data_IF_373303738382
#
_entry.id   IF_373303738382
#
_cell.length_a   1.000
_cell.length_b   1.000
_cell.length_c   1.000
_cell.angle_alpha   90.00
_cell.angle_beta   90.00
_cell.angle_gamma   90.00
#
_symmetry.space_group_name_H-M   'P 1'
#
loop_
_entity.id
_entity.type
_entity.pdbx_description
1 polymer ?
#
# COMPACT_ATOMS: atom_id res chain seq x y z
N UNK A 1 62.23 82.86 11.61
CA UNK A 1 61.92 81.77 11.77
C UNK A 1 60.74 81.63 11.56
N UNK A 2 60.04 81.31 10.78
CA UNK A 2 58.82 80.82 10.43
C UNK A 2 58.49 79.92 9.30
N UNK A 3 59.14 78.74 9.11
CA UNK A 3 59.14 77.71 8.22
C UNK A 3 59.21 76.04 8.87
N UNK A 4 58.78 76.10 10.17
CA UNK A 4 59.01 74.54 10.23
C UNK A 4 57.60 74.03 10.69
N UNK A 5 56.28 74.78 10.58
CA UNK A 5 55.23 74.61 11.68
C UNK A 5 54.26 74.11 10.57
N UNK A 6 54.28 74.67 9.25
CA UNK A 6 53.32 73.47 7.92
C UNK A 6 53.74 72.68 7.86
N UNK A 7 55.02 71.87 7.51
CA UNK A 7 55.30 70.56 7.47
C UNK A 7 54.21 69.61 8.37
N UNK A 8 54.39 69.63 9.50
CA UNK A 8 53.84 68.89 10.33
C UNK A 8 52.33 69.01 10.17
N UNK A 9 51.95 70.02 10.10
CA UNK A 9 50.17 70.12 9.80
C UNK A 9 49.90 69.45 8.23
N UNK A 10 50.41 69.25 7.36
CA UNK A 10 50.43 68.76 6.06
C UNK A 10 50.35 67.23 6.31
N UNK A 11 51.56 66.71 6.92
CA UNK A 11 51.52 65.57 7.04
C UNK A 11 50.87 65.08 8.17
N UNK A 12 50.24 65.32 9.40
CA UNK A 12 49.24 65.05 9.62
C UNK A 12 47.55 65.30 9.20
N UNK A 13 47.19 65.96 8.51
CA UNK A 13 46.00 65.60 7.48
C UNK A 13 45.76 64.75 6.43
N UNK A 14 47.35 64.64 6.13
CA UNK A 14 47.68 62.93 5.07
C UNK A 14 47.11 62.02 5.95
N UNK A 15 48.26 61.80 7.10
CA UNK A 15 47.59 60.59 8.25
C UNK A 15 46.20 59.95 8.58
N UNK A 16 45.66 61.76 8.52
CA UNK A 16 43.86 61.41 9.13
C UNK A 16 43.17 60.63 8.09
N UNK A 17 43.61 61.50 6.79
CA UNK A 17 42.76 61.19 5.69
C UNK A 17 42.95 59.71 4.76
N UNK A 18 44.37 59.14 5.15
CA UNK A 18 45.00 57.67 5.46
C UNK A 18 43.96 56.97 6.07
N UNK A 19 44.05 57.69 7.56
CA UNK A 19 43.19 56.39 8.54
C UNK A 19 41.99 56.50 8.36
N UNK A 20 41.16 57.48 7.42
CA UNK A 20 39.72 57.40 7.36
C UNK A 20 39.28 56.79 5.90
N UNK A 21 40.33 56.84 4.86
CA UNK A 21 40.36 55.57 3.87
C UNK A 21 40.43 54.43 4.36
N UNK A 22 41.49 53.78 5.16
CA UNK A 22 41.63 52.71 5.85
C UNK A 22 40.05 52.11 6.55
N UNK A 23 39.51 52.83 7.21
CA UNK A 23 38.28 52.65 7.92
C UNK A 23 37.40 52.23 7.08
N UNK A 24 37.22 53.29 6.15
CA UNK A 24 36.56 52.58 5.40
C UNK A 24 36.71 51.37 4.42
N UNK A 25 37.42 51.74 4.05
CA UNK A 25 37.89 49.90 3.23
C UNK A 25 37.47 49.21 4.41
N UNK A 26 37.65 49.09 5.84
CA UNK A 26 37.96 47.55 6.66
C UNK A 26 36.24 47.91 7.26
N UNK A 27 35.47 48.89 7.17
CA UNK A 27 33.86 48.87 7.01
C UNK A 27 33.12 48.23 5.74
N UNK A 28 33.85 48.55 4.65
CA UNK A 28 33.24 47.95 3.34
C UNK A 28 33.51 47.09 3.25
N UNK A 29 34.90 45.87 3.56
CA UNK A 29 35.11 45.05 3.72
C UNK A 29 34.45 43.82 4.48
N UNK A 30 33.97 44.00 5.85
CA UNK A 30 33.39 44.12 6.74
C UNK A 30 31.58 43.73 6.29
N UNK A 31 31.39 44.40 5.34
CA UNK A 31 30.24 44.83 5.06
C UNK A 31 29.87 43.73 3.74
N UNK A 32 30.73 43.17 2.82
CA UNK A 32 30.91 42.34 1.75
C UNK A 32 31.27 40.86 2.12
N UNK A 33 31.91 40.66 3.35
CA UNK A 33 32.00 39.26 4.22
C UNK A 33 30.69 38.94 4.35
N UNK A 34 29.83 39.95 5.08
CA UNK A 34 28.85 39.64 6.00
C UNK A 34 27.35 39.37 4.97
N UNK A 35 27.65 40.45 3.89
CA UNK A 35 26.90 39.92 2.87
C UNK A 35 26.84 38.92 1.70
N UNK A 36 28.09 38.37 1.77
CA UNK A 36 28.71 37.32 1.00
C UNK A 36 27.91 35.64 2.01
N UNK A 37 28.19 35.92 3.19
CA UNK A 37 27.24 34.88 3.59
C UNK A 37 25.96 34.69 4.53
N UNK A 38 25.43 35.86 4.10
CA UNK A 38 24.27 35.82 3.66
C UNK A 38 23.68 34.86 2.70
N UNK A 39 24.32 35.50 1.26
CA UNK A 39 24.14 34.92 0.10
C UNK A 39 24.36 33.62 -0.22
N UNK A 40 25.45 33.07 0.49
CA UNK A 40 25.93 31.58 0.51
C UNK A 40 24.82 30.72 1.52
N UNK A 41 24.44 31.18 2.70
CA UNK A 41 23.56 30.66 3.27
C UNK A 41 21.69 30.72 2.69
N UNK A 42 21.65 31.39 1.37
CA UNK A 42 20.37 31.53 0.88
C UNK A 42 20.78 30.69 0.13
N UNK A 43 21.90 30.26 -0.53
CA UNK A 43 22.28 29.37 -2.29
C UNK A 43 22.13 27.83 -1.54
N UNK A 44 22.68 27.75 -0.15
CA UNK A 44 22.83 26.17 0.66
C UNK A 44 21.53 25.47 0.84
N UNK A 45 20.31 26.47 0.38
CA UNK A 45 18.81 26.30 0.84
C UNK A 45 18.61 25.18 2.00
N UNK A 46 19.30 25.42 3.20
CA UNK A 46 19.06 25.00 4.24
C UNK A 46 17.42 24.30 4.07
N UNK A 47 17.22 23.05 4.75
CA UNK A 47 16.73 22.33 5.23
C UNK A 47 15.83 22.38 6.20
N UNK A 48 14.23 22.76 6.37
CA UNK A 48 14.25 23.20 7.50
C UNK A 48 12.97 21.97 7.88
N UNK A 49 13.35 21.36 9.32
CA UNK A 49 12.25 19.81 9.13
C UNK A 49 11.21 20.23 10.64
N UNK A 50 9.89 20.50 10.28
CA UNK A 50 8.53 20.82 11.21
C UNK A 50 8.19 19.47 11.55
N UNK A 51 8.06 19.01 12.61
CA UNK A 51 7.83 17.93 12.95
C UNK A 51 6.36 18.66 14.02
N UNK A 52 5.19 18.03 13.27
CA UNK A 52 4.14 18.39 14.07
C UNK A 52 3.33 17.38 14.14
N UNK A 53 2.68 16.99 15.37
CA UNK A 53 0.94 16.25 15.76
C UNK A 53 0.11 16.97 15.28
N UNK A 54 -0.20 16.25 14.49
CA UNK A 54 -1.87 17.03 14.08
C UNK A 54 -2.63 16.20 14.23
N UNK A 55 -4.06 16.47 14.62
CA UNK A 55 -5.09 16.12 15.33
C UNK A 55 -5.90 15.76 14.31
N UNK A 56 -6.93 14.66 14.77
CA UNK A 56 -7.79 13.32 14.17
C UNK A 56 -8.44 13.80 13.29
N UNK A 57 -8.77 15.38 12.93
CA UNK A 57 -9.02 15.95 11.90
C UNK A 57 -8.48 15.74 10.50
N UNK A 58 -7.39 15.18 10.46
CA UNK A 58 -6.66 15.10 9.53
C UNK A 58 -6.44 13.75 9.21
N UNK A 59 -6.76 12.69 9.92
CA UNK A 59 -6.58 11.26 9.42
C UNK A 59 -7.22 10.87 8.23
N UNK A 60 -6.66 9.86 7.52
CA UNK A 60 -7.52 9.26 6.07
C UNK A 60 -7.59 8.03 6.54
N UNK A 61 -9.00 7.22 6.65
CA UNK A 61 -8.73 5.64 6.61
C UNK A 61 -7.87 5.03 5.08
N UNK A 62 -7.38 4.09 5.57
CA UNK A 62 -6.25 3.46 4.41
C UNK A 62 -7.30 2.74 3.66
N UNK A 63 -6.88 2.46 2.33
CA UNK A 63 -7.73 1.36 1.89
C UNK A 63 -6.36 0.11 1.85
N UNK A 64 -7.43 -0.94 1.81
CA UNK A 64 -6.67 -2.60 1.88
C UNK A 64 -6.50 -2.90 0.82
N UNK A 65 -5.33 -3.68 0.58
CA UNK A 65 -4.85 -4.47 -0.66
C UNK A 65 -4.99 -5.99 0.05
N UNK A 66 -5.79 -7.02 -0.65
CA UNK A 66 -5.65 -8.45 -0.03
C UNK A 66 -5.42 -9.06 -1.42
N UNK A 67 -4.26 -10.38 -1.21
CA UNK A 67 -3.61 -10.70 -2.50
C UNK A 67 -4.03 -12.21 -1.49
N UNK A 68 -5.21 -13.35 -2.33
CA UNK A 68 -5.03 -14.48 -1.40
C UNK A 68 -4.36 -15.37 -2.52
N UNK A 69 -4.16 -16.25 -1.65
CA UNK A 69 -3.95 -17.70 -2.71
C UNK A 69 -4.55 -18.59 -3.28
N UNK A 70 -4.51 -19.50 -3.85
CA UNK A 70 -5.40 -20.70 -4.34
C UNK A 70 -6.64 -19.87 -4.58
N UNK A 71 -6.37 -18.63 -5.55
CA UNK A 71 -7.81 -17.86 -5.99
C UNK A 71 -8.53 -18.42 -6.90
N UNK A 72 -8.14 -19.36 -7.92
CA UNK A 72 -8.94 -19.51 -8.78
C UNK A 72 -10.38 -20.84 -8.21
N UNK A 73 -11.47 -20.52 -8.81
CA UNK A 73 -12.72 -20.91 -8.92
C UNK A 73 -12.65 -22.69 -9.31
N UNK A 74 -13.26 -23.31 -8.46
CA UNK A 74 -13.72 -24.50 -8.98
C UNK A 74 -15.21 -24.69 -9.23
N UNK A 75 -15.70 -25.16 -10.67
CA UNK A 75 -17.26 -25.22 -10.57
C UNK A 75 -17.82 -26.77 -9.41
N UNK A 76 -18.43 -26.32 -8.87
CA UNK A 76 -19.13 -26.79 -7.31
C UNK A 76 -20.29 -27.92 -8.31
N UNK A 77 -20.52 -27.89 -9.81
CA UNK A 77 -21.22 -28.81 -10.26
C UNK A 77 -20.11 -30.40 -10.12
N UNK A 78 -18.53 -30.32 -10.01
CA UNK A 78 -17.87 -31.60 -10.14
C UNK A 78 -17.51 -32.23 -8.50
N UNK A 79 -18.14 -31.54 -7.52
CA UNK A 79 -18.22 -31.98 -6.40
C UNK A 79 -18.63 -33.66 -5.90
N UNK A 80 -18.48 -34.39 -6.75
CA UNK A 80 -18.24 -36.06 -6.87
C UNK A 80 -16.82 -36.23 -5.77
N UNK A 81 -16.76 -35.90 -4.76
CA UNK A 81 -15.98 -36.41 -4.25
C UNK A 81 -16.51 -37.49 -2.83
N UNK A 82 -17.00 -38.88 -3.35
CA UNK A 82 -17.89 -39.97 -2.63
C UNK A 82 -17.74 -40.02 -1.00
N UNK A 83 -16.45 -39.46 -0.30
CA UNK A 83 -16.45 -39.74 0.89
C UNK A 83 -16.81 -38.40 1.44
N UNK A 84 -17.71 -37.44 1.18
CA UNK A 84 -18.12 -36.16 2.01
C UNK A 84 -19.38 -36.38 2.57
N UNK A 85 -20.38 -37.60 2.03
CA UNK A 85 -21.59 -37.88 2.98
C UNK A 85 -21.63 -38.70 4.12
N UNK A 86 -20.44 -38.96 4.38
CA UNK A 86 -20.07 -39.62 5.62
C UNK A 86 -19.37 -39.21 6.77
N UNK A 87 -18.49 -38.22 6.45
CA UNK A 87 -17.95 -37.32 7.31
C UNK A 87 -18.61 -36.25 8.17
N UNK A 88 -19.70 -35.49 8.04
CA UNK A 88 -20.49 -35.01 9.15
C UNK A 88 -21.05 -35.36 10.47
N UNK A 89 -21.05 -36.88 10.45
CA UNK A 89 -20.92 -36.97 11.83
C UNK A 89 -19.80 -37.62 12.66
N UNK A 90 -18.43 -37.17 11.95
CA UNK A 90 -17.44 -37.18 12.75
C UNK A 90 -16.23 -36.08 12.82
N UNK A 91 -16.27 -35.35 13.29
CA UNK A 91 -15.18 -34.51 13.82
C UNK A 91 -13.69 -35.16 14.56
N UNK A 92 -12.72 -35.24 13.77
CA UNK A 92 -11.28 -35.70 14.61
C UNK A 92 -10.98 -34.27 15.29
N UNK A 93 -10.34 -34.95 16.28
CA UNK A 93 -9.77 -33.93 17.01
C UNK A 93 -8.22 -33.38 17.04
N UNK A 94 -7.49 -34.45 16.36
CA UNK A 94 -6.34 -34.33 15.69
C UNK A 94 -6.46 -33.86 14.10
N UNK A 95 -4.67 -32.50 14.04
CA UNK A 95 -4.99 -31.99 12.88
C UNK A 95 -4.54 -33.03 11.61
N UNK A 96 -5.17 -33.84 11.77
CA UNK A 96 -4.46 -34.76 10.31
C UNK A 96 -5.75 -33.81 8.81
N UNK A 97 -4.80 -33.03 8.07
CA UNK A 97 -5.58 -32.67 7.10
C UNK A 97 -6.20 -33.37 6.09
N UNK A 98 -6.82 -34.15 5.99
CA UNK A 98 -7.48 -35.42 4.63
C UNK A 98 -6.98 -34.43 3.36
N UNK A 99 -6.23 -34.61 2.52
CA UNK A 99 -5.75 -34.90 1.18
C UNK A 99 -7.04 -35.13 0.26
N UNK A 100 -7.96 -34.46 0.14
CA UNK A 100 -8.42 -34.78 -1.08
C UNK A 100 -7.37 -34.61 -2.73
N UNK A 101 -6.94 -35.57 -3.04
CA UNK A 101 -6.32 -35.13 -3.96
C UNK A 101 -7.52 -34.26 -5.11
N UNK A 102 -6.31 -33.63 -5.50
CA UNK A 102 -6.67 -32.57 -6.22
C UNK A 102 -8.73 -32.66 -6.83
N UNK A 103 -9.52 -31.74 -6.68
CA UNK A 103 -10.83 -31.98 -7.32
C UNK A 103 -10.42 -31.52 -8.65
N UNK A 104 -11.05 -32.66 -8.99
CA UNK A 104 -11.41 -32.52 -11.18
C UNK A 104 -11.91 -31.48 -11.78
N UNK A 105 -12.01 -30.45 -10.76
CA UNK A 105 -12.88 -29.15 -11.55
C UNK A 105 -12.91 -28.00 -10.95
N UNK A 106 -11.42 -27.11 -11.19
CA UNK A 106 -11.26 -25.92 -11.64
C UNK A 106 -12.17 -25.92 -13.17
N UNK A 107 -12.90 -24.92 -13.03
CA UNK A 107 -13.63 -24.88 -13.86
C UNK A 107 -13.68 -25.05 -15.14
N UNK A 108 -13.61 -26.58 -15.49
CA UNK A 108 -13.23 -27.49 -16.34
C UNK A 108 -13.10 -27.08 -18.33
N UNK A 109 -14.62 -26.25 -18.04
CA UNK A 109 -15.17 -25.68 -19.10
C UNK A 109 -14.64 -24.46 -19.36
N UNK A 110 -14.14 -23.50 -17.93
CA UNK A 110 -13.51 -22.08 -18.19
C UNK A 110 -12.08 -22.38 -18.85
N UNK A 111 -11.55 -23.28 -17.97
CA UNK A 111 -9.83 -23.87 -18.36
C UNK A 111 -9.55 -23.60 -19.92
N UNK A 112 -11.07 -24.93 -20.13
CA UNK A 112 -11.09 -25.84 -21.76
C UNK A 112 -11.71 -24.71 -22.66
N UNK A 113 -12.34 -23.87 -22.30
CA UNK A 113 -12.85 -22.63 -23.38
C UNK A 113 -11.27 -21.85 -23.62
N UNK A 114 -10.69 -21.81 -22.69
CA UNK A 114 -9.42 -21.29 -22.63
C UNK A 114 -8.32 -21.63 -23.74
N UNK A 115 -8.24 -22.65 -22.76
CA UNK A 115 -7.04 -23.87 -23.53
C UNK A 115 -7.28 -25.09 -23.69
N UNK A 116 -7.47 -25.73 -24.74
CA UNK A 116 -7.89 -27.26 -25.14
C UNK A 116 -7.21 -27.90 -24.56
N UNK A 117 -5.64 -27.54 -23.75
CA UNK A 117 -4.93 -28.58 -23.19
C UNK A 117 -5.91 -29.00 -21.95
N UNK A 118 -6.48 -28.17 -21.35
CA UNK A 118 -7.13 -28.69 -19.91
C UNK A 118 -8.42 -29.31 -20.63
N UNK A 119 -8.33 -29.91 -21.22
CA UNK A 119 -10.22 -30.67 -21.50
C UNK A 119 -9.80 -31.95 -21.21
N UNK A 120 -8.51 -32.38 -21.28
CA UNK A 120 -8.38 -33.97 -21.27
C UNK A 120 -7.26 -34.34 -20.52
N UNK A 121 -7.48 -33.70 -19.13
CA UNK A 121 -6.30 -34.47 -17.99
C UNK A 121 -6.79 -35.55 -17.23
N UNK A 122 -5.89 -36.57 -16.94
CA UNK A 122 -6.61 -37.26 -15.69
C UNK A 122 -5.36 -37.41 -15.09
N UNK A 123 -4.10 -36.88 -15.54
CA UNK A 123 -2.29 -37.49 -14.20
C UNK A 123 -2.66 -36.11 -13.78
N UNK A 124 -2.52 -36.32 -12.19
CA UNK A 124 -2.93 -35.06 -11.41
C UNK A 124 -1.46 -34.14 -11.09
N UNK A 125 0.04 -34.62 -11.21
CA UNK A 125 0.73 -33.64 -10.97
C UNK A 125 1.15 -32.95 -12.33
N UNK A 126 1.10 -33.45 -13.76
CA UNK A 126 1.45 -33.21 -15.23
C UNK A 126 0.61 -32.52 -14.93
N UNK A 127 -0.99 -32.24 -14.82
CA UNK A 127 -2.31 -30.82 -14.67
C UNK A 127 -1.54 -29.89 -14.39
N UNK A 128 -0.74 -29.92 -12.54
CA UNK A 128 -0.53 -28.97 -12.00
C UNK A 128 0.79 -28.17 -12.42
N UNK A 129 1.64 -28.95 -13.09
CA UNK A 129 2.69 -28.35 -13.82
C UNK A 129 2.46 -27.60 -15.25
N UNK A 130 1.65 -27.96 -15.85
CA UNK A 130 0.78 -27.67 -17.30
C UNK A 130 0.33 -26.22 -16.57
N UNK A 131 -1.00 -26.04 -15.33
CA UNK A 131 -1.22 -25.08 -15.05
C UNK A 131 -0.23 -24.00 -14.50
N UNK A 132 0.66 -23.95 -14.04
CA UNK A 132 1.38 -23.73 -13.54
C UNK A 132 2.41 -22.66 -14.50
N UNK A 133 2.55 -23.16 -15.36
CA UNK A 133 3.43 -22.59 -17.09
C UNK A 133 2.15 -22.09 -17.49
N UNK A 134 0.55 -22.28 -17.61
CA UNK A 134 0.09 -21.51 -18.15
C UNK A 134 -0.22 -20.15 -17.80
N UNK A 135 -0.37 -20.58 -16.12
CA UNK A 135 -0.69 -19.12 -15.26
C UNK A 135 0.67 -18.36 -15.42
N UNK A 136 1.72 -18.78 -15.45
CA UNK A 136 2.64 -17.62 -15.87
C UNK A 136 3.00 -17.21 -17.45
N UNK A 137 2.21 -18.18 -18.24
CA UNK A 137 2.88 -17.40 -19.55
C UNK A 137 1.26 -16.33 -19.83
N UNK A 138 0.13 -16.85 -19.15
CA UNK A 138 -0.96 -15.97 -19.69
C UNK A 138 -1.43 -14.79 -19.33
N UNK A 139 -2.14 -13.75 -20.25
CA UNK A 139 -2.11 -12.29 -19.72
C UNK A 139 -3.67 -12.17 -18.95
N UNK A 140 -4.10 -11.57 -18.37
CA UNK A 140 -5.92 -11.56 -17.99
C UNK A 140 -6.54 -12.87 -17.39
N UNK A 141 -6.37 -12.85 -16.50
CA UNK A 141 -6.85 -14.02 -16.08
C UNK A 141 -8.02 -13.99 -15.12
N UNK A 142 -8.85 -12.80 -14.68
CA UNK A 142 -9.76 -12.38 -13.51
C UNK A 142 -11.03 -13.19 -13.25
N UNK A 143 -11.32 -13.50 -14.92
CA UNK A 143 -12.26 -14.19 -14.93
C UNK A 143 -12.35 -15.62 -14.29
N UNK A 144 -10.80 -16.58 -14.11
CA UNK A 144 -10.51 -17.62 -13.49
C UNK A 144 -10.85 -17.52 -11.80
N UNK A 145 -10.51 -16.60 -11.56
CA UNK A 145 -11.08 -15.97 -9.96
C UNK A 145 -12.36 -15.86 -9.63
N UNK A 146 -12.44 -16.43 -8.54
CA UNK A 146 -13.38 -16.96 -7.80
C UNK A 146 -13.90 -15.18 -7.45
N UNK A 147 -15.41 -14.82 -7.49
CA UNK A 147 -15.90 -13.66 -6.98
C UNK A 147 -15.55 -13.40 -5.91
N UNK A 148 -15.17 -12.15 -5.42
CA UNK A 148 -14.79 -11.44 -4.71
C UNK A 148 -15.70 -11.44 -3.32
N UNK A 149 -16.94 -11.45 -3.24
CA UNK A 149 -18.21 -11.40 -2.79
C UNK A 149 -17.89 -13.25 -1.90
N UNK A 150 -17.73 -13.76 -2.52
CA UNK A 150 -17.64 -15.25 -1.88
C UNK A 150 -16.43 -15.50 -1.03
N UNK A 151 -15.14 -15.27 -1.51
CA UNK A 151 -13.58 -14.91 -0.34
C UNK A 151 -13.69 -14.29 0.48
N UNK A 152 -14.25 -12.72 0.22
CA UNK A 152 -14.16 -11.62 0.96
C UNK A 152 -15.56 -11.21 1.68
N UNK A 153 -15.44 -10.79 2.65
CA UNK A 153 -16.38 -10.24 3.39
C UNK A 153 -15.55 -8.89 4.19
N UNK A 154 -15.97 -7.77 4.06
CA UNK A 154 -15.28 -6.48 4.24
C UNK A 154 -16.95 -5.82 4.65
N UNK A 155 -16.36 -5.46 6.24
CA UNK A 155 -17.79 -4.65 6.64
C UNK A 155 -16.67 -3.36 7.86
N UNK A 156 -17.57 -2.37 7.19
CA UNK A 156 -17.02 -1.06 8.12
C UNK A 156 -18.46 -1.12 9.16
N UNK A 157 -18.32 -0.77 10.91
CA UNK A 157 -18.79 -0.56 11.73
C UNK A 157 -18.88 0.40 12.79
N UNK A 158 -19.40 1.10 13.16
CA UNK A 158 -19.34 2.04 14.12
C UNK A 158 -19.72 1.72 15.07
N UNK A 159 -18.87 1.08 16.08
CA UNK A 159 -19.43 0.63 17.90
C UNK A 159 -20.60 1.18 18.19
N UNK A 160 -20.05 2.71 18.04
CA UNK A 160 -21.34 3.67 18.95
C UNK A 160 -22.72 4.16 18.43
N UNK A 161 -22.46 3.65 16.96
CA UNK A 161 -24.18 3.98 16.26
C UNK A 161 -24.68 2.59 15.98
N UNK A 162 -24.21 1.64 16.50
CA UNK A 162 -24.93 0.05 15.95
C UNK A 162 -26.41 -0.04 15.94
N UNK A 163 -26.79 -0.16 14.37
CA UNK A 163 -28.02 -0.72 14.19
C UNK A 163 -28.15 -1.47 12.83
N UNK A 164 -27.33 -1.10 12.32
CA UNK A 164 -26.73 -2.12 10.89
C UNK A 164 -25.19 -2.19 10.73
N UNK A 165 -24.82 -2.93 10.55
CA UNK A 165 -23.17 -3.07 9.35
C UNK A 165 -23.39 -2.80 8.11
N UNK A 166 -22.78 -1.49 7.46
CA UNK A 166 -23.19 -1.68 6.09
C UNK A 166 -21.84 -2.60 5.24
N UNK A 167 -22.37 -3.83 5.41
CA UNK A 167 -21.49 -4.71 4.27
C UNK A 167 -21.54 -3.83 3.07
N UNK A 168 -19.97 -3.77 3.00
CA UNK A 168 -19.80 -3.42 1.58
C UNK A 168 -20.38 -3.73 0.24
N UNK A 169 -20.97 -2.82 -0.27
CA UNK A 169 -21.47 -3.75 -1.79
C UNK A 169 -20.42 -3.78 -2.64
N UNK A 170 -20.80 -4.75 -3.40
CA UNK A 170 -19.69 -5.38 -4.59
C UNK A 170 -18.29 -4.51 -5.36
N UNK A 171 -19.41 -3.52 -6.06
CA UNK A 171 -18.22 -2.02 -6.61
C UNK A 171 -17.81 -1.61 -5.94
N UNK A 172 -17.37 -1.91 -4.59
CA UNK A 172 -16.04 -1.30 -3.70
C UNK A 172 -14.99 -2.64 -3.35
N UNK A 173 -15.08 -3.98 -3.91
CA UNK A 173 -14.14 -5.20 -4.07
C UNK A 173 -13.89 -5.06 -5.56
N UNK A 174 -12.79 -4.78 -5.63
CA UNK A 174 -12.38 -4.54 -7.46
C UNK A 174 -11.06 -5.47 -7.55
N UNK A 175 -11.13 -5.99 -8.14
CA UNK A 175 -9.93 -6.73 -8.22
C UNK A 175 -9.02 -6.16 -8.85
N UNK A 176 -7.80 -5.89 -8.51
CA UNK A 176 -6.71 -4.49 -8.95
C UNK A 176 -5.66 -5.37 -9.46
N UNK A 177 -5.03 -6.50 -9.29
CA UNK A 177 -3.79 -7.16 -9.65
C UNK A 177 -3.97 -8.46 -9.34
N UNK A 178 -2.89 -9.04 -9.99
CA UNK A 178 -2.26 -10.82 -10.04
C UNK A 178 -0.90 -10.33 -10.00
N UNK A 179 -0.61 -11.57 -8.88
CA UNK A 179 0.77 -11.91 -8.85
C UNK A 179 0.73 -13.51 -8.99
N UNK A 180 0.78 -13.66 -10.20
CA UNK A 180 0.73 -15.09 -10.75
C UNK A 180 2.35 -16.19 -10.63
N UNK A 181 1.34 -17.00 -10.24
CA UNK A 181 1.03 -17.91 -10.30
C UNK A 181 -0.37 -17.50 -8.88
N UNK A 182 0.25 -17.74 -8.05
CA UNK A 182 0.30 -18.01 -6.59
C UNK A 182 -0.96 -16.80 -6.12
N UNK A 183 -1.16 -15.79 -6.33
CA UNK A 183 -1.96 -14.69 -5.92
C UNK A 183 -2.89 -14.09 -6.94
N UNK A 184 -4.18 -14.02 -6.71
CA UNK A 184 -5.39 -12.41 -7.00
C UNK A 184 -5.45 -11.44 -5.90
N UNK A 185 -5.32 -10.64 -6.61
CA UNK A 185 -5.42 -9.40 -5.61
C UNK A 185 -6.49 -8.37 -5.52
N UNK A 186 -7.16 -8.05 -4.37
CA UNK A 186 -8.37 -7.43 -4.47
C UNK A 186 -8.32 -6.38 -3.80
N UNK A 187 -8.32 -5.05 -4.10
CA UNK A 187 -8.37 -3.43 -3.27
C UNK A 187 -9.74 -2.92 -2.73
N UNK A 188 -9.74 -2.37 -1.40
CA UNK A 188 -10.91 -2.00 -1.16
C UNK A 188 -10.88 -0.68 -1.66
N UNK A 189 -11.95 -0.01 -1.84
CA UNK A 189 -11.56 1.09 -2.28
C UNK A 189 -13.03 1.71 -1.96
N UNK A 190 -13.41 2.89 -0.24
CA UNK A 190 -14.50 3.31 0.18
C UNK A 190 -14.81 3.90 -0.30
N UNK A 191 -14.19 5.45 -1.38
CA UNK A 191 -14.59 6.26 -1.83
C UNK A 191 -15.71 6.32 -2.28
N UNK A 192 -16.35 5.15 -3.20
CA UNK A 192 -17.14 5.11 -4.64
C UNK A 192 -18.37 4.95 -3.33
N UNK A 193 -18.70 4.73 -1.98
CA UNK A 193 -19.77 4.42 -1.21
C UNK A 193 -20.33 5.48 -0.55
N UNK A 194 -21.40 5.86 -1.04
CA UNK A 194 -22.52 6.40 -0.34
C UNK A 194 -23.19 6.85 0.86
N UNK A 195 -22.76 5.55 1.52
CA UNK A 195 -22.90 5.43 2.69
C UNK A 195 -21.81 5.58 3.73
N UNK A 196 -20.63 5.93 3.30
CA UNK A 196 -19.27 6.39 3.78
C UNK A 196 -18.95 7.69 3.62
N UNK A 197 -19.79 8.40 2.91
CA UNK A 197 -19.96 9.77 2.93
C UNK A 197 -19.40 10.31 4.34
N UNK A 198 -20.55 10.50 5.39
CA UNK A 198 -20.06 10.75 6.79
C UNK A 198 -18.79 10.14 7.26
N UNK A 199 -18.19 9.08 6.92
CA UNK A 199 -17.23 8.00 7.43
C UNK A 199 -15.59 9.26 7.01
N UNK A 200 -15.87 10.43 5.49
CA UNK A 200 -14.62 10.93 6.23
C UNK A 200 -14.52 12.22 6.99
N UNK A 201 -15.90 12.48 7.88
CA UNK A 201 -15.70 13.33 8.65
C UNK A 201 -15.03 12.66 10.24
N UNK A 202 -15.49 11.45 10.75
CA UNK A 202 -14.65 11.03 11.84
C UNK A 202 -14.25 9.74 11.55
N UNK A 203 -12.91 9.11 11.07
CA UNK A 203 -12.87 8.20 10.85
C UNK A 203 -11.92 7.09 12.01
N UNK A 204 -12.15 7.88 13.53
CA UNK A 204 -11.67 7.24 14.48
C UNK A 204 -12.55 6.38 15.37
N UNK A 205 -13.76 6.51 14.41
CA UNK A 205 -14.97 6.08 15.18
C UNK A 205 -15.56 4.56 14.32
N UNK A 206 -14.61 4.27 13.37
CA UNK A 206 -14.73 3.21 12.71
C UNK A 206 -13.97 2.14 12.89
N UNK A 207 -14.22 0.49 12.79
CA UNK A 207 -13.67 -0.43 12.54
C UNK A 207 -13.89 -1.18 11.16
N UNK A 208 -12.66 -1.81 10.51
CA UNK A 208 -12.89 -2.51 9.53
C UNK A 208 -12.88 -3.44 10.01
N UNK A 209 -13.23 -4.56 9.83
CA UNK A 209 -13.91 -6.48 9.92
C UNK A 209 -13.66 -6.99 8.59
N UNK A 210 -12.62 -7.85 8.51
CA UNK A 210 -12.54 -8.18 7.13
C UNK A 210 -12.73 -9.62 7.48
N UNK A 211 -13.51 -10.52 6.70
CA UNK A 211 -13.24 -12.11 6.93
C UNK A 211 -13.34 -12.71 5.35
N UNK A 212 -12.24 -13.58 5.65
CA UNK A 212 -11.77 -14.13 5.02
C UNK A 212 -12.30 -15.69 4.47
N UNK A 213 -12.71 -16.45 3.58
CA UNK A 213 -13.55 -17.66 3.51
C UNK A 213 -12.59 -18.83 2.42
N UNK A 214 -12.20 -19.61 3.29
CA UNK A 214 -11.02 -20.65 2.85
C UNK A 214 -11.86 -21.72 1.95
N UNK A 215 -11.66 -22.19 0.45
CA UNK A 215 -12.56 -22.93 0.06
C UNK A 215 -11.36 -23.91 -0.78
N UNK A 216 -10.96 -25.40 0.41
CA UNK A 216 -10.02 -26.61 0.39
C UNK A 216 -10.59 -27.19 -0.93
N UNK A 217 -12.19 -27.14 -0.70
CA UNK A 217 -12.94 -28.48 -2.17
C UNK A 217 -13.16 -27.65 -3.11
N UNK A 218 -12.67 -26.10 -3.17
CA UNK A 218 -13.73 -25.42 -4.48
C UNK A 218 -12.28 -24.87 -5.22
N UNK A 219 -11.26 -24.92 -4.44
CA UNK A 219 -10.13 -24.42 -5.41
C UNK A 219 -8.70 -25.39 -5.34
N UNK A 220 -8.33 -25.18 -7.02
CA UNK A 220 -6.54 -26.19 -6.38
C UNK A 220 -5.78 -25.23 -5.87
N UNK A 221 -5.17 -26.39 -5.16
CA UNK A 221 -3.88 -26.18 -4.31
C UNK A 221 -2.78 -25.88 -4.77
N UNK A 222 -2.54 -24.55 -5.69
CA UNK A 222 -1.23 -23.93 -5.88
C UNK A 222 -0.02 -23.78 -4.77
N UNK A 223 -0.58 -23.21 -3.80
CA UNK A 223 0.39 -23.08 -2.83
C UNK A 223 -0.37 -23.25 -0.97
N UNK A 224 0.49 -22.78 -0.10
CA UNK A 224 -0.27 -22.89 1.13
C UNK A 224 -1.29 -21.80 1.31
N UNK A 225 -2.60 -22.19 1.82
CA UNK A 225 -3.51 -21.11 1.88
C UNK A 225 -3.05 -20.17 2.90
N UNK A 226 -3.30 -18.89 2.59
CA UNK A 226 -2.86 -17.51 2.96
C UNK A 226 -2.86 -16.46 2.28
N UNK A 227 -3.49 -15.01 3.06
CA UNK A 227 -3.43 -14.03 2.60
C UNK A 227 -2.84 -13.12 2.66
N UNK A 228 -1.98 -12.17 1.62
CA UNK A 228 -0.61 -11.11 2.02
C UNK A 228 -1.30 -9.82 2.19
N UNK A 229 -1.47 -9.08 2.79
CA UNK A 229 -2.39 -7.85 3.10
C UNK A 229 -1.67 -6.59 3.37
N UNK A 230 -1.77 -5.62 2.46
CA UNK A 230 -1.34 -3.80 3.28
C UNK A 230 -2.33 -3.07 3.13
N UNK A 231 -2.10 -2.42 3.86
CA UNK A 231 -2.68 -0.94 4.15
C UNK A 231 -2.03 0.55 3.15
N UNK A 232 -2.59 1.27 2.34
CA UNK A 232 -1.89 2.18 1.75
C UNK A 232 -2.73 3.09 1.66
N UNK A 233 -2.46 4.54 1.00
CA UNK A 233 -3.09 5.45 0.77
C UNK A 233 -4.36 5.26 -0.46
N UNK A 234 -5.40 6.06 -0.20
CA UNK A 234 -6.68 5.65 -0.69
C UNK A 234 -6.28 6.06 -2.34
N UNK A 235 -5.22 6.82 -2.77
CA UNK A 235 -5.41 7.21 -4.03
C UNK A 235 -3.88 6.63 -5.04
N UNK A 236 -3.32 5.40 -3.65
CA UNK A 236 -2.01 4.95 -4.30
C UNK A 236 -2.42 3.31 -4.52
N UNK A 237 -2.17 2.42 -5.31
CA UNK A 237 -2.06 0.75 -5.44
C UNK A 237 -0.98 0.53 -5.19
N UNK A 238 -1.02 -0.43 -4.16
CA UNK A 238 -0.08 -1.07 -3.61
C UNK A 238 -0.25 -2.43 -3.85
N UNK A 239 -1.17 -3.01 -4.33
CA UNK A 239 -1.40 -4.23 -4.75
C UNK A 239 -0.39 -5.22 -5.31
N UNK A 240 0.25 -4.08 -5.99
CA UNK A 240 1.57 -5.30 -7.01
C UNK A 240 2.72 -5.52 -6.57
N UNK A 241 2.98 -4.84 -5.03
CA UNK A 241 3.87 -5.18 -4.23
C UNK A 241 4.02 -6.57 -3.15
N UNK A 242 5.27 -6.99 -2.46
CA UNK A 242 4.85 -7.78 -1.86
C UNK A 242 4.50 -7.28 -0.23
N UNK A 243 3.22 -7.63 0.62
CA UNK A 243 2.72 -7.36 1.60
C UNK A 243 3.55 -7.58 2.91
N UNK A 244 3.16 -6.97 3.99
CA UNK A 244 4.33 -7.42 4.73
C UNK A 244 3.40 -7.73 5.97
N UNK A 245 2.00 -8.26 5.65
CA UNK A 245 0.85 -8.69 6.76
C UNK A 245 0.74 -10.33 5.91
N UNK A 246 1.03 -11.31 6.79
CA UNK A 246 0.80 -12.46 5.89
C UNK A 246 0.00 -13.27 7.26
N UNK A 247 -1.23 -13.39 6.46
CA UNK A 247 -2.51 -14.17 7.70
C UNK A 247 -2.33 -15.58 6.89
N UNK A 248 -2.83 -16.39 7.68
CA UNK A 248 -3.59 -17.77 7.54
C UNK A 248 -4.87 -18.19 8.20
N UNK A 249 -5.07 -19.40 7.65
CA UNK A 249 -6.50 -19.73 7.89
C UNK A 249 -6.49 -19.80 9.60
N UNK A 250 -7.39 -20.02 10.29
CA UNK A 250 -8.40 -19.61 11.59
C UNK A 250 -7.31 -19.17 12.46
N UNK A 251 -6.66 -17.92 11.92
CA UNK A 251 -6.25 -16.67 12.84
C UNK A 251 -6.62 -15.81 13.02
N UNK A 252 -7.12 -15.17 14.25
CA UNK A 252 -7.53 -13.85 14.52
C UNK A 252 -6.54 -12.76 14.59
N UNK A 253 -6.38 -11.76 13.63
CA UNK A 253 -5.35 -10.72 13.58
C UNK A 253 -6.44 -9.15 13.61
N UNK A 254 -5.72 -8.47 14.82
CA UNK A 254 -6.23 -7.22 14.65
C UNK A 254 -4.97 -6.10 14.96
N UNK A 255 -4.88 -5.24 14.38
CA UNK A 255 -4.10 -4.12 13.43
C UNK A 255 -4.64 -3.05 13.93
N UNK A 256 -3.38 -1.94 14.69
CA UNK A 256 -3.85 -0.57 15.20
C UNK A 256 -2.49 -0.03 14.57
N UNK A 257 -3.29 1.10 13.52
CA UNK A 257 -2.55 1.82 12.18
C UNK A 257 -1.94 3.33 12.89
N UNK A 258 -1.04 3.52 12.71
CA UNK A 258 -0.25 4.96 12.69
C UNK A 258 -0.33 5.62 11.60
N UNK A 259 -0.87 6.49 11.00
CA UNK A 259 -0.11 7.34 9.58
C UNK A 259 0.51 8.56 9.81
N UNK A 260 1.43 8.66 9.11
CA UNK A 260 2.88 9.49 9.01
C UNK A 260 2.73 10.14 7.41
N UNK A 261 3.02 11.10 7.61
CA UNK A 261 2.78 12.63 6.41
C UNK A 261 4.17 12.65 6.43
N UNK A 262 5.09 13.17 5.05
CA UNK A 262 6.21 13.78 4.65
C UNK A 262 5.36 14.75 3.78
N UNK A 263 5.37 15.85 3.88
CA UNK A 263 5.11 17.10 3.30
C UNK A 263 6.56 17.55 2.95
N UNK A 264 6.81 17.40 2.06
CA UNK A 264 7.80 18.14 1.33
C UNK A 264 7.62 19.73 0.67
N UNK A 265 8.22 21.01 1.39
CA UNK A 265 7.69 22.46 0.80
C UNK A 265 8.76 22.48 0.28
N UNK A 266 8.26 22.50 -0.94
CA UNK A 266 9.34 22.81 -2.36
C UNK A 266 9.18 22.32 -3.46
N UNK A 267 8.27 22.52 -4.20
CA UNK A 267 7.85 21.47 -6.03
C UNK A 267 8.04 22.43 -6.64
N UNK A 268 8.12 24.28 -7.06
CA UNK A 268 8.34 24.86 -7.74
C UNK A 268 9.93 24.28 -8.92
N UNK A 269 9.64 23.20 -9.31
CA UNK A 269 11.01 23.10 -10.17
C UNK A 269 10.32 23.63 -11.41
N UNK A 270 10.87 24.71 -11.93
CA UNK A 270 11.08 25.37 -13.03
C UNK A 270 10.28 24.42 -14.00
N UNK A 271 8.93 25.08 -15.01
CA UNK A 271 8.64 24.70 -16.48
C UNK A 271 9.49 25.37 -16.87
N UNK A 272 10.95 24.91 -17.22
CA UNK A 272 11.82 25.64 -18.04
C UNK A 272 11.87 24.38 -19.70
#
# INVERSE_FOLDING_TARGET
MASKTDGERSSWRRRFRALRVLVYVGLALGFLYQASDVVVNYLTFPTTNDVRVEGPEQLIMPAASACISNWMSVDPAMDSCPHQKEIRRAMPTDGSLFECSWPKGISKEKLCARQVEFCNYTDTEEYKQLLLRFLDTAGNLGELAMDSEVILQVVMENPGMSIFPSGFAKQHLVQSFSRLPYYMCFTFDWRGSNSLVNFKEDPLTYEMSMIVLWYPGRSPRLSHYEMDMTFHHVDSISAATKHTLLLRPSGSYEYSLQQRSLKEVGGELRKL
#
